data_IF_288626775746
#
_entry.id   IF_288626775746
#
_cell.length_a   1.000
_cell.length_b   1.000
_cell.length_c   1.000
_cell.angle_alpha   90.00
_cell.angle_beta   90.00
_cell.angle_gamma   90.00
#
_symmetry.space_group_name_H-M   'P 1'
#
loop_
_entity.id
_entity.type
_entity.pdbx_description
1 polymer ?
#
# COMPACT_ATOMS: atom_id res chain seq x y z
N UNK A 1 12.80 0.39 10.73
CA UNK A 1 11.11 0.10 10.53
C UNK A 1 10.76 0.84 8.58
N UNK A 2 11.76 1.64 8.33
CA UNK A 2 11.70 1.94 6.76
C UNK A 2 11.97 1.25 6.09
N UNK A 3 13.31 0.36 6.57
CA UNK A 3 14.11 -0.31 5.62
C UNK A 3 12.92 -1.96 5.32
N UNK A 4 12.55 -2.21 5.83
CA UNK A 4 11.29 -3.52 5.49
C UNK A 4 10.22 -2.72 4.60
N UNK A 5 10.03 -1.94 4.71
CA UNK A 5 8.96 -1.26 3.58
C UNK A 5 9.42 -1.07 2.42
N UNK A 6 10.44 -0.58 2.40
CA UNK A 6 11.58 -0.30 1.24
C UNK A 6 11.76 -1.20 0.30
N UNK A 7 12.34 -2.31 1.46
CA UNK A 7 12.40 -3.62 0.62
C UNK A 7 10.87 -4.47 0.41
N UNK A 8 10.18 -4.77 0.99
CA UNK A 8 9.07 -5.72 0.66
C UNK A 8 8.16 -4.99 -0.67
N UNK A 9 8.16 -3.67 -0.89
CA UNK A 9 7.34 -2.74 -2.30
C UNK A 9 8.35 -2.41 -3.19
N UNK A 10 9.69 -2.26 -2.98
CA UNK A 10 10.55 -2.19 -4.14
C UNK A 10 10.85 -3.24 -4.96
N UNK A 11 10.80 -5.14 -4.44
CA UNK A 11 11.24 -6.10 -4.88
C UNK A 11 10.34 -6.24 -6.09
N UNK A 12 9.37 -5.65 -6.84
CA UNK A 12 9.09 -6.13 -7.91
C UNK A 12 8.62 -4.88 -8.71
N UNK A 13 8.14 -3.49 -7.94
CA UNK A 13 7.93 -2.29 -8.59
C UNK A 13 8.35 -1.25 -7.51
N UNK A 14 8.85 0.26 -8.17
CA UNK A 14 8.95 1.55 -7.62
C UNK A 14 8.29 1.48 -6.85
N UNK A 15 8.63 2.09 -5.83
CA UNK A 15 7.99 2.48 -4.52
C UNK A 15 6.67 4.05 -4.43
N UNK A 16 7.22 4.35 -6.12
CA UNK A 16 6.63 5.71 -6.47
C UNK A 16 4.86 5.18 -6.00
N UNK A 17 4.46 4.02 -6.69
CA UNK A 17 2.87 3.72 -6.10
C UNK A 17 2.03 3.78 -5.04
N UNK A 18 3.34 4.14 -3.92
CA UNK A 18 2.70 4.31 -2.42
C UNK A 18 2.60 5.41 -2.03
N UNK A 19 3.72 6.10 -2.54
CA UNK A 19 3.59 7.54 -2.69
C UNK A 19 2.09 8.61 -3.26
N UNK A 20 1.94 7.83 -3.91
CA UNK A 20 0.94 8.50 -4.92
C UNK A 20 -0.36 8.10 -4.82
N UNK A 21 -1.06 7.03 -3.71
CA UNK A 21 -2.30 5.94 -3.66
C UNK A 21 -2.21 6.99 -1.86
N UNK A 22 -3.38 7.44 -1.73
CA UNK A 22 -4.04 7.61 -0.59
C UNK A 22 -4.95 6.88 -0.07
N UNK A 23 -4.90 6.21 0.63
CA UNK A 23 -5.38 5.11 1.25
C UNK A 23 -5.98 5.03 2.70
N UNK A 24 -7.37 4.79 3.15
CA UNK A 24 -7.75 3.84 4.19
C UNK A 24 -6.64 3.12 5.10
N UNK A 25 -6.89 2.65 6.25
CA UNK A 25 -6.01 1.74 7.15
C UNK A 25 -6.54 0.20 6.11
N UNK A 26 -7.67 0.39 6.26
CA UNK A 26 -8.18 -0.88 5.38
C UNK A 26 -7.60 -1.40 4.23
N UNK A 27 -7.94 -0.47 3.28
CA UNK A 27 -7.47 -0.11 2.19
C UNK A 27 -5.74 -0.60 1.72
N UNK A 28 -5.40 -0.11 2.58
CA UNK A 28 -3.67 -0.20 2.85
C UNK A 28 -3.71 -1.87 2.77
N UNK A 29 -3.85 -2.69 4.23
CA UNK A 29 -4.57 -3.72 4.82
C UNK A 29 -4.63 -4.60 3.36
N UNK A 30 -5.51 -4.90 3.03
CA UNK A 30 -6.03 -5.25 1.95
C UNK A 30 -4.62 -5.22 0.41
N UNK A 31 -4.47 -4.00 0.40
CA UNK A 31 -3.06 -4.22 -0.22
C UNK A 31 -1.54 -4.31 -0.10
N UNK A 32 -1.35 -4.70 1.17
CA UNK A 32 -0.51 -5.69 1.86
C UNK A 32 -0.99 -7.48 1.69
N UNK A 33 -2.36 -7.59 1.84
CA UNK A 33 -2.75 -8.71 1.51
C UNK A 33 -2.16 -9.44 0.20
N UNK A 34 -2.49 -8.50 -0.56
CA UNK A 34 -2.31 -8.59 -1.97
C UNK A 34 -0.78 -8.86 -2.75
N UNK A 35 -0.25 -7.87 -1.89
CA UNK A 35 1.39 -8.00 -2.19
C UNK A 35 1.97 -9.47 -1.59
N UNK A 36 1.35 -9.49 -0.23
CA UNK A 36 1.83 -10.81 0.48
C UNK A 36 1.71 -12.21 -0.79
N UNK A 37 0.34 -12.08 -0.89
CA UNK A 37 -0.31 -13.42 -1.81
C UNK A 37 0.58 -13.08 -2.86
N UNK A 38 1.23 -12.13 -3.44
CA UNK A 38 2.01 -12.42 -5.00
C UNK A 38 3.46 -12.53 -4.67
N UNK A 39 3.88 -13.07 -3.18
CA UNK A 39 5.56 -13.65 -2.94
C UNK A 39 6.22 -12.29 -2.25
N UNK A 40 5.16 -10.84 -1.73
CA UNK A 40 6.06 -9.93 -1.34
C UNK A 40 6.11 -10.61 0.18
N UNK A 41 7.45 -10.43 0.94
CA UNK A 41 7.97 -11.25 2.38
C UNK A 41 7.24 -9.61 3.14
N UNK A 42 6.09 -9.75 3.66
CA UNK A 42 5.65 -9.02 4.75
C UNK A 42 5.00 -10.14 5.79
N UNK A 43 6.26 -9.99 6.61
CA UNK A 43 6.10 -10.47 8.05
C UNK A 43 4.30 -9.76 9.02
N UNK A 44 4.07 -10.91 9.33
CA UNK A 44 2.63 -10.66 9.96
C UNK A 44 2.71 -9.50 11.35
N UNK A 45 4.17 -9.80 11.99
CA UNK A 45 4.52 -9.09 12.84
C UNK A 45 4.75 -8.02 12.62
N UNK A 46 5.30 -7.21 11.54
CA UNK A 46 5.64 -5.89 10.77
C UNK A 46 4.51 -5.16 10.18
N UNK A 47 3.44 -6.11 9.81
CA UNK A 47 2.41 -5.50 9.44
C UNK A 47 1.64 -4.33 10.18
N UNK A 48 1.39 -4.25 11.09
CA UNK A 48 0.69 -3.15 12.01
C UNK A 48 1.52 -1.99 12.13
N UNK A 49 3.15 -2.33 11.96
CA UNK A 49 3.61 -0.84 11.68
C UNK A 49 3.67 -0.79 10.80
N UNK A 50 3.66 -1.07 9.96
CA UNK A 50 4.06 -0.69 7.94
C UNK A 50 2.65 -0.36 7.96
N UNK A 51 1.19 -0.87 8.68
CA UNK A 51 0.14 -0.28 8.24
C UNK A 51 -0.44 1.32 8.88
N UNK A 52 0.68 1.36 9.89
CA UNK A 52 0.28 2.48 10.77
C UNK A 52 1.39 3.58 9.66
N UNK A 53 2.48 3.37 9.48
CA UNK A 53 3.45 4.24 9.22
C UNK A 53 2.40 4.79 7.42
N UNK A 54 1.94 3.73 6.61
CA UNK A 54 1.18 4.09 5.14
C UNK A 54 0.25 5.17 5.57
N UNK A 55 -0.91 4.21 7.06
CA UNK A 55 -2.07 5.57 6.90
C UNK A 55 -1.55 7.03 7.66
N UNK A 56 -0.52 6.85 8.20
CA UNK A 56 -0.05 8.32 8.89
C UNK A 56 0.16 8.96 8.18
N UNK A 57 1.33 8.79 7.00
CA UNK A 57 2.19 9.00 6.18
C UNK A 57 1.41 9.24 4.27
N UNK A 58 0.74 8.71 3.91
CA UNK A 58 0.07 8.19 2.81
C UNK A 58 -1.68 7.70 3.14
N UNK A 59 -2.21 8.33 4.12
CA UNK A 59 -3.87 8.05 4.17
C UNK A 59 -4.55 8.94 3.64
N UNK A 60 -5.95 8.94 3.33
CA UNK A 60 -6.51 9.49 3.08
C UNK A 60 -7.00 11.09 2.76
N UNK A 61 -6.52 11.95 1.68
CA UNK A 61 -6.79 13.26 1.95
C UNK A 61 -8.03 13.42 2.10
N UNK A 62 -8.21 14.13 2.79
CA UNK A 62 -9.80 14.77 3.52
C UNK A 62 -10.83 15.19 2.37
N UNK A 63 -10.28 15.49 0.91
CA UNK A 63 -10.97 15.21 -0.05
C UNK A 63 -11.49 14.27 -1.08
N UNK A 64 -10.63 12.43 -0.23
CA UNK A 64 -11.20 11.41 -1.49
C UNK A 64 -11.92 10.03 -0.67
N UNK A 65 -13.30 10.96 -0.51
CA UNK A 65 -14.22 10.04 -0.36
C UNK A 65 -15.14 9.55 -1.47
N UNK A 66 -13.86 9.43 -2.33
CA UNK A 66 -14.58 8.05 -3.54
C UNK A 66 -13.20 7.43 -4.36
N UNK A 67 -12.65 6.11 -3.74
CA UNK A 67 -11.64 5.54 -4.49
C UNK A 67 -11.55 3.54 -4.34
N UNK A 68 -12.98 3.47 -4.05
CA UNK A 68 -13.79 2.18 -4.64
C UNK A 68 -14.18 2.10 -5.61
N UNK A 69 -13.46 2.12 -6.74
CA UNK A 69 -13.11 1.87 -8.34
C UNK A 69 -12.06 2.60 -8.94
N UNK A 70 -10.96 1.89 -8.79
CA UNK A 70 -10.23 2.05 -10.54
C UNK A 70 -9.13 1.04 -10.52
N UNK A 71 -9.03 -0.58 -10.72
CA UNK A 71 -8.38 -0.94 -11.29
C UNK A 71 -9.12 -1.09 -12.65
N UNK A 72 -8.74 0.14 -13.71
CA UNK A 72 -8.86 -0.25 -15.33
C UNK A 72 -9.06 0.82 -16.06
N UNK A 73 -7.52 1.35 -16.16
CA UNK A 73 -7.25 1.86 -17.35
C UNK A 73 -6.28 1.13 -18.12
N UNK A 74 -7.07 0.02 -18.88
CA UNK A 74 -6.14 -0.16 -20.22
C UNK A 74 -7.29 0.31 -21.62
N UNK A 75 -6.58 1.03 -22.23
CA UNK A 75 -5.77 0.81 -23.39
C UNK A 75 -6.96 0.69 -24.33
N UNK A 76 -7.33 1.88 -25.11
CA UNK A 76 -7.77 2.19 -26.63
C UNK A 76 -9.01 1.07 -26.97
#
# INVERSE_FOLDING_TARGET
>A
MQAKVKAACTQCHNASRITEQHLTKQEWSAQLDKMAALGAEIQDADRPAILTYLTKNFGPEKGSKTAAKKSTEETK
#
